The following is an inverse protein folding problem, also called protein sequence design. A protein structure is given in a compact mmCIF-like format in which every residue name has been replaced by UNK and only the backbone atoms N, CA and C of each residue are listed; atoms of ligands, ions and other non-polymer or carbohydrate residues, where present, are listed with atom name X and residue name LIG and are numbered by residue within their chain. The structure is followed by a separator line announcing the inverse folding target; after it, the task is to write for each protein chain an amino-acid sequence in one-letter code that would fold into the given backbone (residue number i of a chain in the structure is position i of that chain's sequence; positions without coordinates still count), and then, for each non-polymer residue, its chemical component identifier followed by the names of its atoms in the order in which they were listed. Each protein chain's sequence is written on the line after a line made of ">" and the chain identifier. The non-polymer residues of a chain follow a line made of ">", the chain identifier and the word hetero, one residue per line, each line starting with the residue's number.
data_IF_684417051594
#
_entry.id   IF_684417051594
#
_cell.length_a   1.000
_cell.length_b   1.000
_cell.length_c   1.000
_cell.angle_alpha   90.00
_cell.angle_beta   90.00
_cell.angle_gamma   90.00
#
_symmetry.space_group_name_H-M   'P 1'
#
loop_
_entity.id
_entity.type
_entity.pdbx_description
1 polymer ?
#
# COMPACT_ATOMS: atom_id res chain seq x y z
N UNK A 1 -5.40 27.85 4.91
CA UNK A 1 -6.22 27.13 6.16
C UNK A 1 -7.70 26.69 5.44
N UNK A 2 -7.97 25.42 5.65
CA UNK A 2 -8.88 24.72 5.19
C UNK A 2 -9.85 25.02 6.72
N UNK A 3 -11.31 25.10 6.96
CA UNK A 3 -11.96 25.58 7.83
C UNK A 3 -13.12 23.98 7.28
N UNK A 4 -13.76 23.21 8.39
CA UNK A 4 -14.23 22.34 8.45
C UNK A 4 -15.77 22.82 7.42
N UNK A 5 -16.19 23.75 8.07
CA UNK A 5 -17.50 23.97 7.46
C UNK A 5 -17.67 25.24 6.83
N UNK A 6 -16.38 26.06 6.14
CA UNK A 6 -16.41 27.01 5.27
C UNK A 6 -15.64 26.97 4.16
N UNK A 7 -14.60 26.06 4.49
CA UNK A 7 -13.36 25.61 3.48
C UNK A 7 -12.22 26.42 3.64
N UNK A 8 -11.73 26.61 2.61
CA UNK A 8 -10.32 27.07 1.97
C UNK A 8 -10.38 29.10 2.35
N UNK A 9 -10.10 28.97 3.58
CA UNK A 9 -9.38 30.91 3.42
C UNK A 9 -8.01 30.77 3.67
N UNK A 10 -7.36 32.04 3.83
CA UNK A 10 -6.30 32.48 4.03
C UNK A 10 -6.29 32.90 5.43
N UNK A 11 -5.04 32.34 6.45
CA UNK A 11 -5.10 32.93 7.89
C UNK A 11 -4.58 34.20 7.63
N UNK A 12 -4.94 35.38 8.56
CA UNK A 12 -3.94 36.04 8.78
C UNK A 12 -3.19 36.33 10.62
N UNK A 13 -4.30 36.47 11.39
CA UNK A 13 -3.13 36.75 12.47
C UNK A 13 -4.43 35.91 13.65
N UNK A 14 -4.07 35.53 14.84
CA UNK A 14 -4.98 35.79 15.90
C UNK A 14 -4.68 37.52 16.95
N UNK A 15 -6.03 37.93 17.50
CA UNK A 15 -6.30 39.04 17.95
C UNK A 15 -7.00 38.84 19.02
N UNK A 16 -7.30 39.48 19.95
CA UNK A 16 -8.42 39.28 20.63
C UNK A 16 -9.73 40.09 20.55
N UNK A 17 -10.73 39.34 20.66
CA UNK A 17 -12.29 39.76 20.19
C UNK A 17 -12.55 41.29 21.25
N UNK A 18 -12.81 41.82 20.20
CA UNK A 18 -13.31 42.94 20.75
C UNK A 18 -14.70 43.06 21.72
N UNK A 19 -15.21 42.03 21.81
CA UNK A 19 -16.59 41.87 22.40
C UNK A 19 -16.32 41.01 24.13
N UNK A 20 -15.62 39.65 23.66
CA UNK A 20 -15.11 38.72 24.67
C UNK A 20 -14.02 39.15 25.51
N UNK A 21 -12.73 39.45 25.03
CA UNK A 21 -11.19 39.61 25.22
C UNK A 21 -10.51 37.94 24.83
N UNK A 22 -11.40 37.16 24.98
CA UNK A 22 -10.73 36.17 24.11
C UNK A 22 -10.04 35.84 22.87
N UNK A 23 -8.80 35.14 22.70
CA UNK A 23 -8.06 35.10 21.60
C UNK A 23 -9.07 34.58 20.20
N UNK A 24 -9.21 35.20 19.49
CA UNK A 24 -9.99 34.34 18.02
C UNK A 24 -8.65 34.08 16.86
N UNK A 25 -8.96 33.20 15.88
CA UNK A 25 -8.27 33.39 14.84
C UNK A 25 -9.00 33.91 13.48
N UNK A 26 -8.33 34.73 12.79
CA UNK A 26 -8.92 35.40 11.90
C UNK A 26 -8.44 35.07 10.26
N UNK A 27 -9.84 34.60 9.77
CA UNK A 27 -9.50 33.84 8.55
C UNK A 27 -10.18 34.43 7.37
N UNK A 28 -9.11 34.95 6.35
CA UNK A 28 -9.69 35.58 4.85
C UNK A 28 -10.21 34.75 4.06
N UNK A 29 -11.57 35.11 3.92
CA UNK A 29 -12.29 33.86 2.64
C UNK A 29 -12.52 35.39 1.26
N UNK A 30 -13.21 34.72 0.76
CA UNK A 30 -13.33 35.64 -0.88
C UNK A 30 -14.52 36.70 -0.59
N UNK A 31 -14.09 37.36 -1.41
CA UNK A 31 -14.86 39.28 -0.93
C UNK A 31 -14.52 40.04 0.43
N UNK A 32 -13.17 39.76 1.09
CA UNK A 32 -12.66 39.82 1.89
C UNK A 32 -13.34 40.01 3.23
N UNK A 33 -14.15 38.98 3.09
CA UNK A 33 -15.02 38.68 4.60
C UNK A 33 -13.81 37.72 5.23
N UNK A 34 -14.14 38.51 6.66
CA UNK A 34 -13.16 37.90 7.68
C UNK A 34 -14.17 36.94 8.19
N UNK A 35 -14.02 35.43 8.68
CA UNK A 35 -14.17 35.23 9.65
C UNK A 35 -13.51 35.00 11.15
N UNK A 36 -13.70 35.20 11.80
CA UNK A 36 -13.54 34.68 13.66
C UNK A 36 -14.09 33.73 14.38
N UNK A 37 -12.65 32.83 14.21
CA UNK A 37 -12.85 31.61 15.05
C UNK A 37 -12.15 31.26 16.02
N UNK A 38 -13.11 31.92 17.25
CA UNK A 38 -12.36 31.08 18.74
C UNK A 38 -11.12 30.28 18.58
N UNK A 39 -10.11 30.37 19.68
CA UNK A 39 -9.42 29.52 19.63
C UNK A 39 -9.84 28.28 20.50
N UNK A 40 -10.65 28.39 21.12
CA UNK A 40 -11.55 27.20 21.59
C UNK A 40 -11.97 26.20 20.24
N UNK A 41 -12.46 26.85 19.51
CA UNK A 41 -12.55 25.71 18.06
C UNK A 41 -11.76 25.54 17.07
N UNK A 42 -10.17 26.08 17.33
CA UNK A 42 -9.30 26.16 16.27
C UNK A 42 -9.08 24.32 16.17
N UNK A 43 -9.70 23.48 16.68
CA UNK A 43 -9.38 21.87 15.88
C UNK A 43 -10.35 21.90 14.78
N UNK A 44 -11.32 22.53 14.30
CA UNK A 44 -12.05 22.97 13.03
C UNK A 44 -11.24 23.46 11.95
N UNK A 45 -10.36 24.10 12.47
CA UNK A 45 -9.34 24.74 11.10
C UNK A 45 -7.64 23.62 10.81
N UNK A 46 -7.49 23.43 9.69
CA UNK A 46 -6.33 22.92 9.81
C UNK A 46 -5.63 23.27 8.66
N UNK A 47 -4.37 22.92 7.94
CA UNK A 47 -3.52 23.66 7.42
C UNK A 47 -4.03 23.30 6.06
N UNK A 48 -4.01 23.89 4.73
CA UNK A 48 -4.41 23.20 3.96
C UNK A 48 -2.90 22.64 2.98
N UNK A 49 -3.60 21.49 2.52
CA UNK A 49 -2.34 20.64 1.82
C UNK A 49 -2.60 20.52 0.69
N UNK A 50 -1.96 21.40 -0.37
CA UNK A 50 -2.26 20.74 -1.83
C UNK A 50 -1.42 20.20 -2.61
N UNK A 51 -2.09 19.29 -3.65
CA UNK A 51 -0.91 19.09 -4.63
C UNK A 51 -0.52 19.74 -5.77
N UNK A 52 0.32 20.96 -5.62
CA UNK A 52 0.90 21.29 -6.69
C UNK A 52 1.60 22.97 -6.38
N UNK A 53 2.60 23.73 -6.84
CA UNK A 53 2.48 24.97 -6.70
C UNK A 53 1.40 26.15 -6.65
N UNK A 54 0.37 25.88 -6.94
CA UNK A 54 -0.84 26.92 -7.20
C UNK A 54 -1.37 27.09 -6.19
N UNK A 55 -2.06 28.62 -5.37
CA UNK A 55 -2.12 28.83 -5.30
C UNK A 55 -3.78 28.69 -5.03
N UNK A 56 -4.22 28.33 -3.71
CA UNK A 56 -5.79 27.75 -3.55
C UNK A 56 -6.85 29.40 -3.81
N UNK A 57 -7.64 28.76 -4.51
CA UNK A 57 -8.91 29.79 -4.56
C UNK A 57 -9.07 29.83 -3.12
N UNK A 58 -9.74 31.29 -2.66
CA UNK A 58 -10.76 31.12 -1.48
C UNK A 58 -11.98 30.52 -1.42
N UNK A 59 -12.56 30.21 -0.94
CA UNK A 59 -14.07 29.92 -0.81
C UNK A 59 -14.63 31.72 -0.01
N UNK A 60 -15.70 31.09 -0.60
CA UNK A 60 -17.35 32.43 -0.21
C UNK A 60 -17.43 31.77 1.13
N UNK A 61 -17.59 32.71 1.74
CA UNK A 61 -18.34 32.56 3.44
C UNK A 61 -20.28 32.28 2.99
N UNK A 62 -20.73 31.24 3.10
CA UNK A 62 -22.20 30.85 2.83
C UNK A 62 -22.51 30.03 1.55
N UNK A 63 -21.36 30.37 0.69
CA UNK A 63 -21.49 29.21 -0.62
C UNK A 63 -21.78 27.38 -0.44
N UNK A 64 -23.03 26.93 -1.03
CA UNK A 64 -22.69 26.00 -0.97
C UNK A 64 -21.86 24.90 -1.80
N UNK A 65 -21.29 25.55 -2.38
CA UNK A 65 -20.13 25.01 -3.53
C UNK A 65 -18.77 23.98 -2.51
N UNK A 66 -18.67 24.31 -1.41
CA UNK A 66 -17.83 23.79 -0.26
C UNK A 66 -18.54 22.59 0.10
N UNK A 67 -20.19 22.47 0.59
CA UNK A 67 -20.67 22.02 0.95
C UNK A 67 -21.00 20.49 -0.05
N UNK A 68 -20.93 21.54 -1.59
CA UNK A 68 -21.19 19.83 -2.26
C UNK A 68 -19.93 19.46 -2.39
N UNK A 69 -18.97 20.07 -2.05
CA UNK A 69 -18.01 19.16 -2.63
C UNK A 69 -17.18 18.58 -1.24
N UNK A 70 -17.19 18.53 -0.21
CA UNK A 70 -17.43 17.80 0.87
C UNK A 70 -18.37 16.49 0.77
N UNK A 71 -19.87 16.98 0.75
CA UNK A 71 -20.72 15.42 0.10
C UNK A 71 -20.14 14.85 -0.62
N UNK A 72 -19.58 14.99 -2.02
CA UNK A 72 -18.92 14.72 -2.88
C UNK A 72 -17.98 13.87 -2.35
N UNK A 73 -17.39 13.79 -1.54
CA UNK A 73 -15.76 13.45 -1.42
C UNK A 73 -16.44 12.39 0.12
N UNK A 74 -17.19 12.71 1.03
CA UNK A 74 -17.89 11.90 1.60
C UNK A 74 -18.56 10.59 1.10
N UNK A 75 -19.54 10.91 0.08
CA UNK A 75 -19.81 9.56 -0.98
C UNK A 75 -18.82 9.08 -1.57
N UNK A 76 -17.86 9.85 -2.49
CA UNK A 76 -16.76 8.96 -2.65
C UNK A 76 -15.87 8.14 -1.63
N UNK A 77 -15.62 8.38 -1.13
CA UNK A 77 -15.21 7.49 0.21
C UNK A 77 -16.09 6.73 0.75
N UNK A 78 -17.84 6.58 0.79
CA UNK A 78 -18.45 5.63 1.23
C UNK A 78 -18.71 4.36 -0.22
N UNK A 79 -18.72 4.86 -1.33
CA UNK A 79 -18.63 4.24 -2.53
C UNK A 79 -17.59 3.59 -2.90
N UNK A 80 -16.16 3.98 -2.27
CA UNK A 80 -15.12 3.22 -2.39
C UNK A 80 -14.95 2.32 -1.33
N UNK A 81 -15.51 2.65 0.36
CA UNK A 81 -15.41 1.53 1.44
C UNK A 81 -16.71 0.20 1.08
N UNK A 82 -17.02 0.38 0.02
CA UNK A 82 -18.62 -0.41 -0.56
C UNK A 82 -18.18 -1.36 -1.46
N UNK A 83 -17.33 -0.73 -1.92
CA UNK A 83 -16.55 -1.56 -3.45
C UNK A 83 -15.90 -2.34 -2.53
N UNK A 84 -14.84 -2.20 -1.62
CA UNK A 84 -13.61 -2.81 -0.69
C UNK A 84 -14.61 -4.05 0.01
N UNK A 85 -15.71 -3.49 0.70
CA UNK A 85 -16.33 -4.84 1.87
C UNK A 85 -17.49 -5.75 0.58
N UNK A 86 -17.69 -5.43 -0.54
CA UNK A 86 -17.87 -6.13 -1.98
C UNK A 86 -16.84 -7.26 -2.58
N UNK A 87 -16.13 -6.83 -2.76
CA UNK A 87 -14.26 -7.40 -2.78
C UNK A 87 -14.20 -8.68 -2.04
N UNK A 88 -13.99 -7.98 -0.29
CA UNK A 88 -14.09 -8.47 0.71
C UNK A 88 -14.85 -9.66 0.75
N UNK A 89 -15.98 -9.62 0.25
CA UNK A 89 -17.35 -10.51 0.64
C UNK A 89 -17.20 -11.85 -0.66
N UNK A 90 -17.07 -11.31 -1.91
CA UNK A 90 -16.71 -11.94 -3.18
C UNK A 90 -14.98 -12.92 -2.20
N UNK A 91 -14.43 -12.46 -2.00
CA UNK A 91 -12.98 -13.48 -1.20
C UNK A 91 -13.25 -14.05 -0.20
N UNK A 92 -14.17 -13.99 0.45
CA UNK A 92 -14.70 -14.94 2.05
C UNK A 92 -15.40 -15.99 1.27
N UNK A 93 -15.82 -15.97 0.28
CA UNK A 93 -16.83 -17.33 -0.67
C UNK A 93 -16.14 -17.78 -1.57
N UNK A 94 -15.02 -17.34 -2.17
CA UNK A 94 -13.85 -17.66 -3.05
C UNK A 94 -13.15 -19.04 -2.75
N UNK A 95 -13.13 -19.79 -3.19
CA UNK A 95 -11.76 -20.83 -2.96
C UNK A 95 -10.39 -20.40 -3.48
N UNK A 96 -9.62 -20.20 -2.68
CA UNK A 96 -8.63 -20.09 -3.09
C UNK A 96 -7.62 -21.52 -2.89
N UNK A 97 -6.54 -21.13 -3.51
CA UNK A 97 -5.33 -22.65 -3.30
C UNK A 97 -4.52 -22.51 -2.74
N UNK A 98 -4.95 -23.86 -1.27
CA UNK A 98 -4.21 -24.18 -0.04
C UNK A 98 -3.08 -24.34 -0.42
N UNK A 99 -1.88 -22.97 0.17
CA UNK A 99 -0.15 -24.28 -0.25
C UNK A 99 0.16 -25.03 0.46
N UNK A 100 0.48 -25.68 0.68
CA UNK A 100 1.15 -26.89 1.28
C UNK A 100 2.05 -26.36 2.85
N UNK A 101 1.98 -27.34 4.08
CA UNK A 101 2.97 -26.61 5.02
C UNK A 101 4.10 -26.66 4.60
N UNK A 102 5.08 -25.72 5.86
CA UNK A 102 6.74 -25.79 5.52
C UNK A 102 7.15 -27.14 5.50
N UNK A 103 7.85 -26.73 4.04
CA UNK A 103 8.58 -28.17 3.81
C UNK A 103 10.17 -27.70 4.30
N UNK A 104 11.11 -28.92 4.13
CA UNK A 104 12.77 -28.65 5.12
C UNK A 104 13.27 -27.48 3.95
N UNK A 105 12.59 -27.27 2.63
CA UNK A 105 13.30 -26.42 1.76
C UNK A 105 13.12 -24.99 2.86
N UNK A 106 11.73 -24.65 3.23
CA UNK A 106 11.46 -23.31 4.19
C UNK A 106 12.01 -23.58 5.20
N UNK A 107 12.31 -24.50 6.05
CA UNK A 107 12.72 -24.10 7.34
C UNK A 107 14.10 -23.78 7.23
N UNK A 108 15.16 -24.34 6.27
CA UNK A 108 16.64 -24.36 6.24
C UNK A 108 16.61 -22.51 5.29
N UNK A 109 15.58 -22.05 4.36
CA UNK A 109 15.69 -21.16 3.83
C UNK A 109 15.09 -20.17 5.22
N UNK A 110 14.82 -20.33 5.85
CA UNK A 110 14.51 -19.16 7.04
C UNK A 110 15.54 -19.21 8.06
N UNK A 111 16.41 -20.57 8.20
CA UNK A 111 17.10 -20.49 8.96
C UNK A 111 18.70 -19.40 8.65
N UNK A 112 18.56 -19.63 6.73
CA UNK A 112 19.88 -19.14 6.52
C UNK A 112 19.75 -17.47 6.22
N UNK A 113 18.37 -17.08 6.65
CA UNK A 113 18.82 -15.42 7.06
C UNK A 113 19.76 -14.52 7.78
N UNK A 114 20.56 -13.89 7.22
CA UNK A 114 21.60 -12.97 8.40
C UNK A 114 21.29 -12.38 9.18
N UNK A 115 20.30 -12.04 9.34
CA UNK A 115 19.91 -10.88 10.52
C UNK A 115 19.00 -11.44 11.40
N UNK A 116 18.75 -11.10 12.88
CA UNK A 116 17.98 -11.56 13.47
C UNK A 116 16.34 -10.50 13.38
N UNK A 117 15.59 -11.60 13.49
CA UNK A 117 13.85 -11.24 12.80
C UNK A 117 13.69 -10.44 14.46
N UNK A 118 12.81 -9.60 13.88
CA UNK A 118 11.98 -8.59 15.17
C UNK A 118 10.47 -10.07 15.49
N UNK A 119 9.83 -9.31 16.99
CA UNK A 119 8.79 -10.29 17.05
C UNK A 119 7.81 -9.80 16.18
N UNK A 120 7.70 -8.58 15.62
CA UNK A 120 6.50 -8.16 14.71
C UNK A 120 6.79 -8.72 13.17
N UNK A 121 7.68 -9.18 12.63
CA UNK A 121 8.50 -9.72 11.54
C UNK A 121 8.21 -10.69 11.50
N UNK A 122 8.21 -12.00 12.99
CA UNK A 122 7.93 -12.96 13.07
C UNK A 122 6.62 -13.36 13.12
N UNK A 123 5.88 -12.47 13.76
CA UNK A 123 4.03 -12.36 13.65
C UNK A 123 3.77 -12.71 12.40
N UNK A 124 4.05 -11.45 11.70
CA UNK A 124 3.81 -11.32 10.49
C UNK A 124 4.34 -12.15 9.46
N UNK A 125 5.50 -12.90 9.62
CA UNK A 125 5.62 -14.30 8.69
C UNK A 125 4.54 -15.57 9.21
N UNK A 126 4.13 -15.34 10.60
CA UNK A 126 3.41 -16.67 10.53
C UNK A 126 2.13 -16.33 9.86
N UNK A 127 1.85 -15.17 10.05
CA UNK A 127 0.08 -14.60 9.78
C UNK A 127 -0.23 -14.89 8.60
N UNK A 128 1.08 -14.43 7.69
CA UNK A 128 1.02 -14.90 5.86
C UNK A 128 1.20 -16.09 5.45
N UNK A 129 1.63 -17.24 6.34
CA UNK A 129 1.83 -18.38 6.14
C UNK A 129 0.67 -19.22 6.18
N UNK A 130 -0.15 -18.24 7.53
CA UNK A 130 -1.30 -19.14 8.04
C UNK A 130 -2.74 -19.00 6.78
N UNK A 131 -2.40 -17.31 6.39
CA UNK A 131 -3.10 -17.01 4.98
C UNK A 131 -2.90 -18.11 3.96
N UNK A 132 -1.81 -18.05 3.53
CA UNK A 132 -1.71 -18.92 2.27
C UNK A 132 -2.41 -20.50 2.97
N UNK A 133 -1.99 -20.91 3.48
CA UNK A 133 -2.35 -22.49 3.83
C UNK A 133 -3.74 -22.42 3.98
N UNK A 134 -4.77 -21.54 3.98
CA UNK A 134 -6.25 -21.68 4.40
C UNK A 134 -6.31 -21.60 2.71
N UNK A 135 -7.89 -21.88 2.40
CA UNK A 135 -8.41 -22.44 1.69
C UNK A 135 -9.29 -20.95 1.00
N UNK A 136 -9.22 -20.15 1.97
CA UNK A 136 -9.82 -18.94 1.38
C UNK A 136 -8.55 -17.77 0.90
N UNK A 137 -8.43 -16.77 -0.41
CA UNK A 137 -7.48 -16.36 -0.46
C UNK A 137 -6.80 -15.39 0.45
N UNK A 138 -5.54 -15.16 0.07
CA UNK A 138 -5.08 -14.03 1.54
C UNK A 138 -5.47 -12.83 0.48
N UNK A 139 -5.80 -12.14 1.03
CA UNK A 139 -5.40 -10.10 1.20
C UNK A 139 -4.91 -9.17 2.19
N UNK A 140 -3.85 -9.75 2.84
CA UNK A 140 -2.83 -9.17 3.47
C UNK A 140 -1.81 -8.27 3.23
N UNK A 141 -2.23 -6.80 4.13
CA UNK A 141 -1.81 -5.75 4.18
C UNK A 141 0.01 -5.73 5.40
N UNK A 142 0.93 -5.79 5.08
CA UNK A 142 1.68 -5.59 5.63
C UNK A 142 2.36 -3.80 5.94
N UNK A 143 2.30 -3.44 7.36
CA UNK A 143 2.52 -2.04 7.57
C UNK A 143 3.53 -2.06 8.02
N UNK A 144 4.76 -0.76 7.87
CA UNK A 144 5.85 -0.84 8.91
C UNK A 144 6.56 0.30 8.27
N UNK A 145 7.29 0.77 8.72
CA UNK A 145 8.33 1.83 8.79
C UNK A 145 8.98 1.65 7.35
N UNK A 146 9.99 2.29 6.67
CA UNK A 146 10.74 2.18 5.75
C UNK A 146 12.33 1.59 6.34
N UNK A 147 12.98 0.22 6.27
CA UNK A 147 13.93 -0.74 6.55
C UNK A 147 12.91 -1.55 7.77
N UNK A 148 12.08 -1.67 7.79
CA UNK A 148 11.38 -2.92 9.32
C UNK A 148 11.19 -4.39 8.61
N UNK A 149 12.10 -4.30 7.74
CA UNK A 149 11.79 -5.56 6.71
C UNK A 149 10.68 -6.08 5.78
N UNK A 150 10.28 -4.97 5.91
CA UNK A 150 8.61 -5.95 5.08
C UNK A 150 8.86 -7.16 3.91
N UNK A 151 10.04 -6.57 2.90
CA UNK A 151 10.80 -7.14 2.23
C UNK A 151 10.90 -8.71 2.46
N UNK A 152 11.46 -8.98 3.31
CA UNK A 152 11.52 -10.39 3.80
C UNK A 152 10.40 -10.97 4.18
N UNK A 153 9.51 -10.34 4.93
CA UNK A 153 7.99 -11.05 4.34
C UNK A 153 7.68 -11.86 3.48
N UNK A 154 7.70 -10.84 2.24
CA UNK A 154 7.41 -10.67 0.73
C UNK A 154 8.14 -12.17 0.32
N UNK A 155 9.52 -12.32 0.57
CA UNK A 155 10.56 -13.12 0.10
C UNK A 155 10.25 -14.26 0.55
N UNK A 156 9.55 -14.20 1.92
CA UNK A 156 9.64 -15.74 2.41
C UNK A 156 8.01 -16.63 1.76
N UNK A 157 7.01 -15.48 1.32
CA UNK A 157 5.63 -15.82 1.20
C UNK A 157 5.83 -16.43 -0.18
N UNK A 158 6.71 -15.68 -1.25
CA UNK A 158 6.88 -15.72 -2.61
C UNK A 158 7.93 -17.21 -2.40
N UNK A 159 9.08 -17.51 -1.72
CA UNK A 159 9.58 -19.30 -1.69
C UNK A 159 8.74 -20.14 -1.26
N UNK A 160 7.61 -19.81 -0.57
CA UNK A 160 6.34 -20.96 0.06
C UNK A 160 5.58 -20.92 -1.28
N UNK A 161 5.40 -19.67 -2.20
CA UNK A 161 4.57 -20.30 -2.93
C UNK A 161 5.11 -21.13 -4.41
N UNK A 162 6.40 -20.76 -4.21
CA UNK A 162 7.24 -21.77 -5.55
C UNK A 162 7.40 -22.83 -5.16
N UNK A 163 7.72 -23.17 -3.90
CA UNK A 163 8.50 -24.62 -3.03
C UNK A 163 6.56 -25.53 -3.33
N UNK A 164 5.62 -24.67 -3.05
CA UNK A 164 4.25 -25.64 -3.15
C UNK A 164 3.36 -25.62 -4.75
N UNK A 165 4.59 -25.17 -5.59
CA UNK A 165 4.47 -25.42 -7.17
C UNK A 165 3.94 -24.36 -7.86
N UNK A 166 3.90 -22.89 -7.45
CA UNK A 166 3.45 -22.09 -8.19
C UNK A 166 3.82 -21.07 -8.21
N UNK A 167 3.59 -19.52 -9.06
CA UNK A 167 4.19 -19.04 -9.66
C UNK A 167 4.08 -17.65 -8.62
N UNK A 168 5.09 -16.66 -8.53
CA UNK A 168 4.83 -15.71 -7.31
C UNK A 168 5.34 -14.33 -8.64
N UNK A 169 3.95 -13.54 -8.54
CA UNK A 169 3.95 -12.02 -9.09
C UNK A 169 4.71 -11.19 -8.23
N UNK A 170 5.68 -10.26 -8.48
CA UNK A 170 5.85 -9.04 -7.32
C UNK A 170 5.49 -7.63 -8.01
N UNK A 171 4.92 -7.01 -8.11
CA UNK A 171 4.49 -5.78 -8.69
C UNK A 171 5.29 -4.14 -7.47
N UNK A 172 6.15 -3.76 -8.44
CA UNK A 172 6.65 -2.41 -7.76
C UNK A 172 6.00 -0.95 -8.48
N UNK A 173 6.01 0.26 -8.11
CA UNK A 173 5.73 1.09 -8.46
C UNK A 173 6.72 1.75 -9.94
N UNK A 174 8.06 1.23 -9.61
CA UNK A 174 9.35 2.37 -10.58
C UNK A 174 9.96 1.00 -11.04
N UNK A 175 10.83 1.29 -11.84
CA UNK A 175 11.67 0.61 -12.22
C UNK A 175 13.14 0.09 -11.56
N UNK A 176 13.78 1.02 -10.80
CA UNK A 176 14.18 1.39 -10.04
C UNK A 176 14.23 0.16 -8.48
N UNK A 177 13.13 0.37 -8.31
CA UNK A 177 12.42 -0.89 -7.31
C UNK A 177 12.39 -2.20 -7.99
N UNK A 178 12.10 -2.50 -8.31
CA UNK A 178 11.83 -3.64 -9.36
C UNK A 178 13.16 -4.25 -10.09
N UNK A 179 14.74 -3.42 -9.91
CA UNK A 179 15.98 -3.61 -10.03
C UNK A 179 16.31 -4.30 -8.63
N UNK A 180 16.03 -3.41 -7.93
CA UNK A 180 16.26 -3.78 -5.93
C UNK A 180 15.47 -4.81 -5.63
N UNK A 181 14.08 -5.19 -6.04
CA UNK A 181 14.08 -6.30 -5.34
C UNK A 181 14.16 -7.51 -5.99
N UNK A 182 14.76 -7.36 -7.77
CA UNK A 182 15.36 -8.67 -8.43
C UNK A 182 16.65 -9.32 -7.64
N UNK A 183 17.26 -7.95 -7.20
CA UNK A 183 18.45 -8.32 -7.23
C UNK A 183 18.39 -9.03 -5.35
N UNK A 184 17.70 -8.39 -4.28
CA UNK A 184 17.89 -9.00 -3.17
C UNK A 184 16.64 -10.37 -3.10
N UNK A 185 15.99 -10.94 -3.96
CA UNK A 185 15.08 -11.90 -4.53
C UNK A 185 16.26 -12.82 -4.81
N UNK A 186 16.97 -12.28 -5.82
CA UNK A 186 18.03 -13.02 -6.24
C UNK A 186 19.09 -13.48 -5.17
N UNK A 187 19.54 -12.53 -4.67
CA UNK A 187 20.53 -13.07 -3.48
C UNK A 187 20.15 -13.84 -2.52
N UNK A 188 18.75 -13.93 -2.05
CA UNK A 188 18.45 -14.65 -1.28
C UNK A 188 18.05 -15.78 -0.98
N UNK A 189 17.79 -16.49 -3.15
CA UNK A 189 17.27 -17.21 -3.19
C UNK A 189 18.27 -17.94 -3.68
N UNK A 190 20.17 -17.84 -3.94
CA UNK A 190 20.73 -18.03 -4.86
C UNK A 190 21.20 -19.50 -4.94
N UNK A 191 20.83 -20.07 -3.49
CA UNK A 191 20.99 -21.46 -3.27
C UNK A 191 19.99 -22.53 -3.69
N UNK A 192 18.91 -22.07 -4.64
CA UNK A 192 18.02 -22.47 -4.59
C UNK A 192 17.52 -22.32 -6.15
N UNK A 193 16.55 -23.89 -6.80
CA UNK A 193 16.30 -23.52 -8.21
C UNK A 193 15.15 -23.26 -8.16
N UNK A 194 15.34 -21.38 -8.17
CA UNK A 194 14.39 -20.81 -8.43
C UNK A 194 14.59 -19.81 -9.53
N UNK A 195 13.88 -20.14 -10.44
CA UNK A 195 14.28 -18.69 -11.57
C UNK A 195 13.13 -17.47 -11.39
N UNK A 196 14.26 -16.45 -11.33
CA UNK A 196 13.50 -15.70 -11.08
C UNK A 196 13.72 -14.22 -12.29
N UNK A 197 13.06 -13.97 -13.18
CA UNK A 197 13.12 -12.73 -13.73
C UNK A 197 12.45 -11.53 -13.58
N UNK A 198 12.82 -10.13 -14.82
CA UNK A 198 12.48 -9.12 -14.42
C UNK A 198 11.73 -9.00 -15.50
N UNK A 199 10.50 -8.04 -15.17
CA UNK A 199 9.76 -7.54 -16.63
C UNK A 199 9.90 -5.80 -16.64
N UNK A 200 10.57 -5.43 -16.97
CA UNK A 200 10.81 -3.66 -17.18
C UNK A 200 10.95 -3.08 -18.60
N UNK A 201 10.58 -1.84 -18.47
CA UNK A 201 11.03 -0.79 -19.87
C UNK A 201 11.98 -1.02 -20.24
N UNK A 202 13.11 -1.63 -19.10
CA UNK A 202 14.68 -1.65 -19.69
C UNK A 202 15.13 -2.84 -20.24
N UNK A 203 14.04 -3.79 -20.26
CA UNK A 203 14.47 -5.35 -20.64
C UNK A 203 14.63 -5.20 -22.02
N UNK A 204 15.27 -6.09 -22.53
CA UNK A 204 15.75 -6.10 -24.38
C UNK A 204 14.56 -6.82 -24.67
N UNK A 205 14.18 -6.90 -26.00
CA UNK A 205 12.95 -7.37 -26.48
C UNK A 205 12.74 -9.07 -26.77
N UNK A 206 14.30 -9.02 -26.65
CA UNK A 206 14.44 -10.61 -26.46
C UNK A 206 14.39 -11.20 -25.17
N UNK A 207 14.59 -10.72 -24.04
CA UNK A 207 14.38 -10.94 -22.60
C UNK A 207 13.23 -10.70 -22.04
N UNK A 208 12.16 -10.06 -22.74
CA UNK A 208 10.90 -9.58 -22.34
C UNK A 208 9.76 -11.18 -23.22
N UNK A 209 10.08 -11.29 -24.50
CA UNK A 209 9.97 -12.87 -25.27
C UNK A 209 10.13 -13.88 -24.34
N UNK A 210 11.28 -14.31 -23.86
CA UNK A 210 11.87 -15.27 -23.15
C UNK A 210 11.25 -15.38 -21.78
N UNK A 211 10.88 -14.66 -20.85
CA UNK A 211 10.08 -14.14 -19.87
C UNK A 211 9.21 -14.09 -20.22
N UNK A 212 7.94 -14.08 -20.75
CA UNK A 212 7.22 -14.25 -21.31
C UNK A 212 6.56 -15.73 -21.50
N UNK A 213 7.04 -16.24 -22.35
CA UNK A 213 7.25 -17.86 -22.74
C UNK A 213 7.48 -18.47 -21.44
N UNK A 214 8.76 -18.32 -20.44
CA UNK A 214 8.58 -18.53 -18.98
C UNK A 214 7.30 -19.00 -18.41
N UNK A 215 7.00 -17.37 -18.53
CA UNK A 215 5.79 -17.01 -17.66
C UNK A 215 4.59 -17.89 -17.71
N UNK A 216 4.61 -18.35 -19.22
CA UNK A 216 3.56 -19.04 -19.72
C UNK A 216 3.76 -20.75 -19.95
N UNK A 217 5.22 -21.15 -19.60
CA UNK A 217 5.51 -22.75 -19.80
C UNK A 217 4.93 -23.00 -18.44
N UNK A 218 5.27 -21.83 -17.38
CA UNK A 218 5.81 -22.00 -15.77
C UNK A 218 7.67 -22.60 -15.46
N UNK A 219 7.96 -22.24 -16.77
CA UNK A 219 9.82 -22.37 -16.55
C UNK A 219 10.26 -20.93 -15.22
N UNK A 220 9.52 -20.06 -15.68
CA UNK A 220 9.83 -19.16 -14.64
C UNK A 220 9.09 -18.58 -13.33
N UNK A 221 9.62 -19.26 -12.48
CA UNK A 221 9.40 -19.36 -11.09
C UNK A 221 8.51 -17.70 -9.98
N UNK A 222 9.27 -16.86 -10.55
CA UNK A 222 9.08 -15.44 -9.56
C UNK A 222 9.27 -14.90 -10.93
N UNK A 223 8.29 -13.91 -10.92
CA UNK A 223 8.15 -12.59 -11.94
C UNK A 223 8.26 -11.10 -11.66
N UNK A 224 9.10 -9.92 -11.24
CA UNK A 224 9.19 -8.70 -10.92
C UNK A 224 9.51 -7.85 -11.88
N UNK A 225 8.68 -7.12 -11.71
CA UNK A 225 8.28 -6.04 -12.56
C UNK A 225 7.57 -4.78 -12.32
N UNK A 226 6.92 -3.89 -12.83
CA UNK A 226 6.14 -2.54 -12.93
C UNK A 226 4.33 -2.73 -13.39
N UNK A 227 4.14 -2.00 -14.09
CA UNK A 227 2.67 -2.14 -14.24
C UNK A 227 2.64 -3.12 -15.91
N UNK A 228 3.84 -3.19 -16.16
CA UNK A 228 4.03 -3.92 -17.12
C UNK A 228 3.55 -5.62 -16.60
N UNK A 229 3.40 -5.70 -15.54
CA UNK A 229 3.31 -7.38 -14.66
C UNK A 229 1.33 -7.46 -15.29
N UNK A 230 1.02 -6.21 -15.72
CA UNK A 230 -0.37 -5.97 -15.57
C UNK A 230 -0.87 -6.10 -17.05
N UNK A 231 -0.29 -6.00 -18.17
CA UNK A 231 -0.53 -6.40 -19.47
C UNK A 231 -1.18 -7.10 -20.24
N UNK A 232 -1.96 -7.51 -21.00
CA UNK A 232 -2.53 -8.51 -21.33
C UNK A 232 -2.40 -9.41 -22.30
N UNK A 233 -0.81 -9.34 -22.57
CA UNK A 233 0.25 -10.49 -22.73
C UNK A 233 0.64 -10.77 -22.31
N UNK A 234 0.64 -10.94 -20.49
CA UNK A 234 1.22 -11.75 -19.38
C UNK A 234 0.44 -12.58 -19.20
N UNK A 235 1.02 -13.84 -19.52
CA UNK A 235 0.04 -14.69 -19.09
C UNK A 235 0.99 -16.08 -18.30
N UNK A 236 0.63 -16.49 -16.91
CA UNK A 236 1.02 -17.12 -16.34
C UNK A 236 0.30 -18.57 -15.63
N UNK A 237 1.21 -19.54 -15.85
CA UNK A 237 0.35 -20.78 -15.79
C UNK A 237 -0.29 -21.18 -15.22
N UNK A 238 0.22 -20.68 -13.66
CA UNK A 238 -0.41 -21.14 -12.32
C UNK A 238 0.33 -20.34 -11.43
N UNK A 239 -0.12 -18.80 -11.32
CA UNK A 239 -0.06 -17.85 -10.41
C UNK A 239 -0.92 -18.38 -9.00
N UNK A 240 -0.33 -18.16 -7.94
CA UNK A 240 -0.59 -18.54 -6.48
C UNK A 240 -0.46 -17.54 -6.15
N UNK A 241 0.68 -16.36 -5.84
CA UNK A 241 0.66 -15.07 -5.10
C UNK A 241 1.09 -14.35 -6.13
N UNK A 242 0.45 -13.20 -5.76
CA UNK A 242 0.87 -11.24 -6.20
C UNK A 242 1.40 -10.98 -4.86
N UNK A 243 2.86 -10.18 -5.01
CA UNK A 243 3.47 -9.10 -4.11
C UNK A 243 3.06 -8.32 -4.29
N UNK A 244 2.54 -7.08 -4.04
CA UNK A 244 2.23 -5.36 -4.37
C UNK A 244 3.24 -4.54 -3.49
N UNK A 245 3.88 -3.98 -3.62
CA UNK A 245 4.52 -2.86 -2.93
C UNK A 245 4.46 -1.48 -3.11
N UNK A 246 4.05 -0.77 -2.43
CA UNK A 246 3.46 0.89 -2.32
C UNK A 246 2.87 0.73 -3.20
N UNK A 247 1.47 0.02 -2.88
CA UNK A 247 0.05 0.21 -3.80
C UNK A 247 -0.63 1.54 -3.65
N UNK A 248 -0.32 2.46 -2.82
CA UNK A 248 -0.41 3.69 -2.92
C UNK A 248 -0.19 4.72 -4.18
N UNK A 249 1.17 4.40 -4.65
CA UNK A 249 1.52 4.74 -5.86
C UNK A 249 1.16 4.61 -7.41
N UNK A 250 0.35 3.33 -7.40
CA UNK A 250 -0.30 2.63 -8.34
C UNK A 250 -1.79 3.74 -8.80
N UNK A 251 -1.99 3.80 -9.92
CA UNK A 251 -3.46 4.47 -10.41
C UNK A 251 -4.44 4.10 -9.85
N UNK A 252 -5.74 4.80 -9.91
CA UNK A 252 -7.00 4.08 -9.95
C UNK A 252 -7.04 2.60 -10.56
N UNK A 253 -7.07 2.92 -11.79
CA UNK A 253 -7.54 1.70 -13.15
C UNK A 253 -6.51 0.43 -13.28
N UNK A 254 -5.08 0.96 -12.42
CA UNK A 254 -4.09 -0.18 -12.30
C UNK A 254 -4.95 -0.87 -11.33
N UNK A 255 -5.13 -0.36 -10.09
CA UNK A 255 -5.80 -1.18 -9.18
C UNK A 255 -7.27 -1.77 -8.93
N UNK A 256 -8.03 -1.25 -10.45
CA UNK A 256 -9.25 -2.20 -11.06
C UNK A 256 -8.96 -3.00 -11.38
N UNK A 257 -8.01 -3.43 -12.43
CA UNK A 257 -7.31 -4.20 -13.31
C UNK A 257 -6.78 -4.87 -12.12
N UNK A 258 -5.76 -5.02 -11.02
CA UNK A 258 -5.60 -5.96 -10.31
C UNK A 258 -6.95 -6.99 -9.38
N UNK A 259 -7.62 -6.11 -9.26
CA UNK A 259 -8.60 -6.62 -8.70
C UNK A 259 -9.32 -7.95 -9.43
N UNK A 260 -9.63 -7.70 -10.80
CA UNK A 260 -10.23 -8.42 -11.84
C UNK A 260 -9.33 -9.63 -12.22
N UNK A 261 -8.05 -9.22 -12.45
CA UNK A 261 -7.14 -10.38 -12.82
C UNK A 261 -6.53 -10.64 -11.62
N UNK A 262 -6.48 -10.77 -10.67
CA UNK A 262 -5.82 -11.59 -9.32
C UNK A 262 -7.06 -12.07 -8.68
N UNK A 263 -8.59 -12.20 -8.89
CA UNK A 263 -9.83 -12.41 -8.12
C UNK A 263 -8.67 -14.21 -8.09
N UNK A 264 -8.93 -14.86 -6.72
CA UNK A 264 -8.57 -16.09 -6.02
C UNK A 264 -7.86 -16.39 -5.93
N UNK A 265 -6.77 -15.53 -6.57
CA UNK A 265 -5.40 -15.82 -5.66
C UNK A 265 -4.99 -14.67 -4.57
N UNK A 266 -3.89 -15.42 -3.79
CA UNK A 266 -3.46 -14.45 -2.39
C UNK A 266 -2.74 -13.11 -3.29
N UNK A 267 -3.18 -12.39 -2.42
CA UNK A 267 -2.19 -11.05 -2.55
C UNK A 267 -1.96 -10.61 -1.34
N UNK A 268 -0.58 -10.26 -1.20
CA UNK A 268 0.24 -9.99 -0.05
C UNK A 268 0.67 -8.14 -0.45
N UNK A 269 0.38 -7.53 0.30
CA UNK A 269 0.61 -5.84 0.13
C UNK A 269 1.56 -4.98 0.98
N UNK A 270 2.22 -4.67 0.52
CA UNK A 270 3.52 -3.65 1.37
C UNK A 270 3.25 -2.42 1.41
N UNK A 271 3.24 -1.68 2.61
CA UNK A 271 3.21 0.15 3.12
C UNK A 271 4.52 0.06 3.77
N UNK A 272 5.06 1.39 3.06
CA UNK A 272 5.69 2.13 4.54
C UNK A 272 5.06 3.26 4.94
N UNK A 273 3.57 4.15 4.85
CA UNK A 273 2.92 4.76 5.33
C UNK A 273 2.66 4.37 6.09
N UNK A 274 2.24 4.67 7.50
CA UNK A 274 1.49 4.85 8.31
C UNK A 274 0.22 4.89 7.96
N UNK A 275 -0.92 4.14 8.27
CA UNK A 275 -2.20 4.18 8.13
C UNK A 275 -2.40 5.16 9.19
N UNK A 276 -3.25 5.76 8.85
CA UNK A 276 -4.04 6.92 9.93
C UNK A 276 -4.94 6.14 10.68
N UNK A 277 -4.89 6.15 12.11
CA UNK A 277 -6.19 5.23 13.12
C UNK A 277 -7.11 5.43 12.76
N UNK A 278 -8.34 5.91 12.13
CA UNK A 278 -9.11 6.14 11.58
C UNK A 278 -9.37 5.16 9.95
N UNK A 279 -8.35 5.34 8.91
CA UNK A 279 -8.52 4.64 7.92
C UNK A 279 -7.81 2.46 8.81
N UNK A 280 -7.33 2.86 9.66
CA UNK A 280 -6.91 1.16 9.97
C UNK A 280 -8.42 0.45 10.43
N UNK A 281 -9.17 1.45 11.68
CA UNK A 281 -10.25 0.99 11.58
C UNK A 281 -11.24 0.81 10.80
N UNK A 282 -11.29 1.47 9.82
CA UNK A 282 -11.44 1.23 8.95
C UNK A 282 -11.96 0.21 7.59
N UNK A 283 -10.53 0.00 8.12
CA UNK A 283 -9.86 -1.30 7.24
C UNK A 283 -10.11 -2.99 8.01
N UNK A 284 -9.89 -2.81 9.16
CA UNK A 284 -10.25 -3.60 10.16
C UNK A 284 -11.14 -4.85 9.74
N UNK A 285 -12.18 -4.59 9.03
CA UNK A 285 -13.12 -5.25 8.93
C UNK A 285 -13.03 -6.05 6.86
N UNK A 286 -12.00 -5.12 6.45
CA UNK A 286 -12.17 -5.44 4.87
C UNK A 286 -10.90 -6.12 4.38
N UNK A 287 -10.13 -5.95 5.38
CA UNK A 287 -8.32 -6.53 5.00
C UNK A 287 -7.83 -7.21 6.29
N UNK A 288 -7.19 -7.97 5.89
CA UNK A 288 -5.83 -8.89 7.13
C UNK A 288 -5.08 -7.63 7.23
N UNK A 289 -4.36 -7.82 8.40
CA UNK A 289 -3.09 -6.86 8.40
C UNK A 289 -2.06 -7.22 9.45
N UNK A 290 -1.03 -6.82 8.98
CA UNK A 290 -0.13 -7.13 10.32
C UNK A 290 0.74 -5.56 10.00
N UNK A 291 1.45 -5.67 11.62
CA UNK A 291 2.09 -4.10 11.77
C UNK A 291 3.48 -4.29 12.40
N UNK A 292 4.37 -3.83 11.67
CA UNK A 292 5.66 -4.39 12.12
C UNK A 292 6.30 -2.97 12.34
N UNK A 293 6.07 -2.47 13.77
CA UNK A 293 6.42 -1.37 14.82
C UNK A 293 8.25 -0.86 15.34
N UNK A 294 8.26 -2.49 15.36
CA UNK A 294 9.74 -2.69 16.36
C UNK A 294 10.80 -2.56 15.01
N UNK A 295 11.96 -1.74 15.20
CA UNK A 295 13.01 -1.55 14.03
C UNK A 295 14.02 -2.77 14.46
N UNK A 296 14.30 -3.08 12.86
CA UNK A 296 15.74 -3.95 13.64
C UNK A 296 16.89 -3.46 14.09
N UNK A 297 17.78 -4.34 15.13
CA UNK A 297 18.43 -4.05 15.88
C UNK A 297 19.48 -2.89 15.35
N UNK A 298 19.94 -3.03 13.94
CA UNK A 298 21.08 -2.72 13.51
C UNK A 298 20.63 -1.08 12.51
N UNK A 299 19.28 -1.11 13.12
CA UNK A 299 18.78 0.44 12.47
C UNK A 299 18.80 1.55 13.31
N UNK A 300 20.02 2.33 12.46
CA UNK A 300 20.05 3.61 13.32
C UNK A 300 18.90 4.78 12.89
N UNK A 301 18.56 5.60 14.26
CA UNK A 301 17.41 6.62 13.34
C UNK A 301 17.81 7.37 12.66
N UNK A 302 17.17 8.53 12.18
CA UNK A 302 17.46 9.21 11.23
C UNK A 302 17.47 10.33 12.11
N UNK A 303 18.69 11.16 11.81
CA UNK A 303 19.15 12.72 12.65
C UNK A 303 18.34 13.38 11.86
N UNK A 304 17.74 14.14 11.93
CA UNK A 304 16.93 15.64 11.79
C UNK A 304 17.49 17.06 12.09
N UNK A 305 18.61 17.74 11.50
CA UNK A 305 18.72 18.87 12.02
C UNK A 305 17.81 20.08 11.15
N UNK A 306 17.17 20.92 11.76
CA UNK A 306 16.61 22.01 11.43
C UNK A 306 17.79 23.25 11.13
#
# INVERSE_FOLDING_TARGET
>A
VVHTSYGIGKFINISASPDSGDEEMNILYRDNTILHVPLSQAHLVSRYIGLGSKTPELNKLGDSKWQRAKKSAERSVADYAAQLLNVQAERQTGKGYSHPPDSKWMWEFESSFPFRETQDQLRAIAQTKADMESTRPMDRLICGDVGFGKTEVAIRAAFKCVTGGRQAAVLVPTTVLAEQHFRTFKERMSEYPVRIEMLSRFSSAADIRSTLEGLRTGAVDIVIGTHRLISDDVSMKNLGLVVIDEEQRFGVRHKEKFKERFKGIDVLTLSATPIPRTLYIALMGARDMSSIETPPVNRQPVQTSV
#
